data_IF_276492741077
#
_entry.id   IF_276492741077
#
_cell.length_a   1.000
_cell.length_b   1.000
_cell.length_c   1.000
_cell.angle_alpha   90.00
_cell.angle_beta   90.00
_cell.angle_gamma   90.00
#
_symmetry.space_group_name_H-M   'P 1'
#
loop_
_entity.id
_entity.type
_entity.pdbx_description
1 polymer ?
#
# COMPACT_ATOMS: atom_id res chain seq x y z
N UNK A 1 15.51 7.46 -7.75
CA UNK A 1 15.20 5.74 -8.67
C UNK A 1 15.80 5.13 -7.17
N UNK A 2 14.75 3.75 -7.04
CA UNK A 2 14.87 2.63 -6.18
C UNK A 2 13.19 3.22 -6.30
N UNK A 3 12.77 2.40 -4.98
CA UNK A 3 11.44 2.12 -4.75
C UNK A 3 11.17 3.05 -3.92
N UNK A 4 9.39 3.48 -3.56
CA UNK A 4 9.46 4.44 -2.81
C UNK A 4 8.99 4.18 -1.38
N UNK A 5 9.62 2.39 -1.27
CA UNK A 5 9.15 2.12 0.05
C UNK A 5 10.58 1.08 0.61
N UNK A 6 10.18 0.60 1.58
CA UNK A 6 11.12 -0.10 2.11
C UNK A 6 10.65 -1.67 2.57
N UNK A 7 10.85 -2.52 2.40
CA UNK A 7 10.13 -3.86 2.43
C UNK A 7 11.19 -4.29 3.91
N UNK A 8 10.71 -4.43 5.28
CA UNK A 8 11.03 -4.76 6.23
C UNK A 8 11.41 -6.18 6.79
N UNK A 9 10.34 -6.45 6.14
CA UNK A 9 10.78 -8.13 6.28
C UNK A 9 9.56 -8.70 5.41
N UNK A 10 9.99 -9.98 4.27
CA UNK A 10 10.02 -10.70 3.43
C UNK A 10 9.54 -11.94 3.50
N UNK A 11 8.17 -12.49 3.70
CA UNK A 11 8.15 -14.21 3.71
C UNK A 11 7.26 -14.64 2.50
N UNK A 12 7.02 -16.35 2.61
CA UNK A 12 6.38 -16.53 1.60
C UNK A 12 4.76 -15.97 1.64
N UNK A 13 4.04 -15.68 3.02
CA UNK A 13 3.07 -15.27 3.24
C UNK A 13 2.58 -13.69 2.90
N UNK A 14 3.71 -13.11 3.32
CA UNK A 14 3.30 -11.49 3.73
C UNK A 14 4.52 -10.92 3.33
N UNK A 15 4.67 -9.58 3.20
CA UNK A 15 5.70 -8.95 2.87
C UNK A 15 5.36 -7.68 3.75
N UNK A 16 6.34 -6.79 4.94
CA UNK A 16 5.51 -5.61 6.20
C UNK A 16 6.41 -4.58 5.04
N UNK A 17 5.42 -3.37 4.62
CA UNK A 17 6.22 -2.65 4.28
C UNK A 17 6.27 -1.10 4.96
N UNK A 18 7.65 -0.48 4.60
CA UNK A 18 7.04 1.11 5.00
C UNK A 18 7.38 2.36 4.37
N UNK A 19 6.49 3.13 4.20
CA UNK A 19 6.75 4.28 2.69
C UNK A 19 6.50 5.01 4.20
N UNK A 20 7.99 6.14 4.06
CA UNK A 20 8.66 7.35 4.69
C UNK A 20 7.90 8.52 4.49
N UNK A 21 7.23 8.92 5.49
CA UNK A 21 6.72 10.83 5.56
C UNK A 21 7.42 11.53 4.69
N UNK A 22 8.54 11.16 4.56
CA UNK A 22 10.09 12.21 2.83
C UNK A 22 9.18 12.11 1.75
N UNK A 23 8.90 11.21 1.11
CA UNK A 23 8.47 10.40 0.15
C UNK A 23 7.60 11.41 -0.91
N UNK A 24 8.32 11.57 -2.16
CA UNK A 24 7.99 12.47 -2.66
C UNK A 24 6.34 12.15 -3.32
N UNK A 25 5.53 12.64 -3.00
CA UNK A 25 3.90 12.24 -3.62
C UNK A 25 4.00 11.72 -5.25
N UNK A 26 4.43 12.29 -6.08
CA UNK A 26 4.82 11.74 -7.25
C UNK A 26 5.31 10.60 -7.52
N UNK A 27 5.85 10.01 -6.41
CA UNK A 27 6.52 8.69 -6.97
C UNK A 27 5.40 7.67 -6.41
N UNK A 28 4.28 7.76 -5.98
CA UNK A 28 3.59 6.89 -5.75
C UNK A 28 2.33 6.46 -6.86
N UNK A 29 2.85 5.75 -7.83
CA UNK A 29 2.28 6.09 -9.08
C UNK A 29 1.51 4.94 -9.06
N UNK A 30 0.27 4.90 -10.13
CA UNK A 30 -0.80 3.79 -9.86
C UNK A 30 0.09 2.67 -10.74
N UNK A 31 0.00 1.49 -10.05
CA UNK A 31 0.31 0.14 -10.82
C UNK A 31 -0.63 -1.02 -10.61
N UNK A 32 -0.14 -2.71 -10.55
CA UNK A 32 -1.13 -3.73 -10.42
C UNK A 32 -0.54 -4.39 -10.00
N UNK A 33 -1.25 -5.10 -9.36
CA UNK A 33 0.34 -6.55 -9.26
C UNK A 33 -0.51 -7.94 -9.94
N UNK A 34 0.46 -8.83 -10.14
CA UNK A 34 -0.06 -10.10 -10.65
C UNK A 34 -0.80 -11.20 -9.54
N UNK A 35 -1.14 -10.84 -8.43
CA UNK A 35 -1.96 -12.26 -7.42
C UNK A 35 -2.83 -10.80 -6.66
N UNK A 36 -3.72 -11.86 -5.93
CA UNK A 36 -4.54 -11.18 -4.91
C UNK A 36 -3.74 -10.57 -4.04
N UNK A 37 -3.90 -9.76 -2.97
CA UNK A 37 -3.45 -8.85 -1.94
C UNK A 37 -4.28 -8.43 -0.71
N UNK A 38 -4.10 -8.84 0.25
CA UNK A 38 -5.26 -8.20 1.85
C UNK A 38 -3.74 -6.96 2.13
N UNK A 39 -4.63 -6.27 2.08
CA UNK A 39 -3.55 -5.22 3.22
C UNK A 39 -4.01 -4.64 4.58
N UNK A 40 -3.21 -4.77 5.03
CA UNK A 40 -3.87 -4.65 6.46
C UNK A 40 -2.64 -3.06 7.56
N UNK A 41 -3.50 -2.52 7.89
CA UNK A 41 -2.33 -1.16 8.18
C UNK A 41 -2.24 -1.26 9.48
N UNK A 42 -0.91 -1.49 10.08
CA UNK A 42 0.08 -1.40 11.15
C UNK A 42 0.11 -0.04 12.14
N UNK A 43 -0.72 0.30 12.95
CA UNK A 43 -1.13 1.50 13.83
C UNK A 43 -1.80 2.12 13.11
N UNK A 44 -2.13 3.46 13.09
CA UNK A 44 -3.01 4.54 12.52
C UNK A 44 -2.58 5.56 11.57
N UNK A 45 -3.09 6.00 10.61
CA UNK A 45 -2.71 6.13 9.51
C UNK A 45 -3.63 7.33 8.67
N UNK A 46 -3.54 8.32 8.49
CA UNK A 46 -4.35 9.43 7.53
C UNK A 46 -3.91 8.74 5.64
N UNK A 47 -2.97 7.98 5.81
CA UNK A 47 -3.01 7.85 4.00
C UNK A 47 -3.76 7.14 3.39
N UNK A 48 -4.02 7.08 2.10
CA UNK A 48 -5.88 6.11 1.89
C UNK A 48 -4.89 5.54 0.45
N UNK A 49 -5.77 4.74 0.20
CA UNK A 49 -5.62 4.00 -1.19
C UNK A 49 -6.49 4.44 -2.09
N UNK A 50 -6.43 4.43 -3.76
CA UNK A 50 -7.65 4.62 -4.63
C UNK A 50 -7.13 3.29 -5.19
N UNK A 51 -8.09 2.90 -5.59
CA UNK A 51 -8.49 1.66 -6.98
C UNK A 51 -9.22 2.56 -8.22
N UNK A 52 -8.92 2.28 -8.99
CA UNK A 52 -9.45 2.26 -10.33
C UNK A 52 -10.76 2.57 -10.50
N UNK A 53 -11.06 3.69 -10.89
CA UNK A 53 -12.60 4.31 -11.21
C UNK A 53 -12.94 4.35 -9.82
N UNK A 54 -12.82 4.51 -8.53
CA UNK A 54 -12.89 4.70 -7.46
C UNK A 54 -12.32 5.99 -6.34
N UNK A 55 -13.65 6.57 -5.75
CA UNK A 55 -12.97 7.65 -5.17
C UNK A 55 -11.69 7.39 -4.00
N UNK A 56 -10.99 7.85 -3.48
CA UNK A 56 -9.83 7.38 -2.32
C UNK A 56 -10.52 6.92 -0.97
N UNK A 57 -9.81 5.68 -0.83
CA UNK A 57 -10.29 5.53 0.76
C UNK A 57 -9.31 5.22 1.47
N UNK A 58 -9.99 5.55 2.90
CA UNK A 58 -9.55 5.33 4.33
C UNK A 58 -8.54 3.72 4.31
N UNK A 59 -7.37 3.86 4.94
CA UNK A 59 -6.75 2.90 5.11
C UNK A 59 -7.02 2.21 6.82
N UNK A 60 -7.51 2.23 7.04
CA UNK A 60 -8.07 1.96 8.78
C UNK A 60 -8.48 0.65 8.68
N UNK A 61 -8.50 -0.07 7.70
CA UNK A 61 -9.66 -0.92 7.78
C UNK A 61 -8.61 -2.16 6.68
N UNK A 62 -8.67 -3.43 6.92
CA UNK A 62 -8.38 -4.68 5.86
C UNK A 62 -8.72 -4.70 4.71
N UNK A 63 -8.06 -4.23 3.65
CA UNK A 63 -8.55 -3.80 1.97
C UNK A 63 -7.95 -5.39 1.33
N UNK A 64 -8.72 -5.32 0.57
CA UNK A 64 -8.71 -6.22 -0.55
C UNK A 64 -8.70 -5.91 -1.75
N UNK A 65 -7.28 -6.34 -2.52
CA UNK A 65 -6.96 -5.63 -3.67
C UNK A 65 -6.95 -7.07 -5.12
N UNK A 66 -7.89 -7.25 -5.81
CA UNK A 66 -7.63 -7.80 -6.67
C UNK A 66 -6.86 -7.98 -7.88
N UNK A 67 -6.15 -9.19 -8.17
CA UNK A 67 -5.21 -8.89 -9.01
C UNK A 67 -5.52 -8.09 -10.50
N UNK A 68 -4.47 -7.80 -11.17
CA UNK A 68 -4.40 -6.79 -11.95
C UNK A 68 -5.57 -5.49 -12.21
N UNK A 69 -5.70 -5.54 -10.96
CA UNK A 69 -5.91 -4.02 -10.70
C UNK A 69 -5.38 -2.83 -10.44
N UNK A 70 -5.69 -1.86 -11.07
CA UNK A 70 -4.55 -0.28 -10.91
C UNK A 70 -4.77 0.20 -9.37
N UNK A 71 -4.22 0.88 -8.60
CA UNK A 71 -4.01 1.22 -7.55
C UNK A 71 -3.25 2.19 -7.51
N UNK A 72 -3.36 3.13 -6.25
CA UNK A 72 -1.71 3.69 -5.58
C UNK A 72 -2.49 4.18 -4.38
N UNK A 73 -1.60 4.45 -3.70
CA UNK A 73 -1.11 4.78 -2.40
C UNK A 73 -1.06 6.66 -2.37
N UNK A 74 -2.18 7.19 -1.32
CA UNK A 74 -1.79 8.61 -1.53
C UNK A 74 -1.20 8.97 -0.10
N UNK A 75 -0.24 9.76 -0.31
CA UNK A 75 0.22 10.23 1.00
C UNK A 75 -0.43 11.00 1.97
N UNK A 76 -0.59 10.32 3.57
CA UNK A 76 -0.68 11.66 4.01
C UNK A 76 0.17 11.86 5.44
N UNK A 77 0.26 12.17 6.49
CA UNK A 77 1.31 12.25 7.03
C UNK A 77 1.90 11.53 8.19
N UNK A 78 2.74 11.92 8.21
CA UNK A 78 3.73 10.70 9.33
C UNK A 78 4.11 9.42 8.35
N UNK A 79 4.66 8.48 8.93
CA UNK A 79 5.13 6.89 8.18
C UNK A 79 3.77 6.05 8.35
N UNK A 80 4.06 5.33 6.84
CA UNK A 80 3.30 4.46 6.87
C UNK A 80 3.99 3.10 6.98
N UNK A 81 2.88 2.22 7.28
CA UNK A 81 3.22 0.53 7.79
C UNK A 81 1.95 -0.18 7.06
N UNK A 82 2.74 -1.25 6.51
CA UNK A 82 1.52 -1.98 5.94
C UNK A 82 2.19 -3.68 6.24
N UNK A 83 1.16 -4.21 5.94
CA UNK A 83 0.85 -5.89 6.08
C UNK A 83 0.39 -6.33 4.30
N UNK A 84 1.16 -6.40 3.55
CA UNK A 84 0.26 -7.09 2.75
C UNK A 84 0.69 -8.72 2.35
N UNK A 85 -0.20 -9.34 2.35
CA UNK A 85 -0.52 -10.88 2.24
C UNK A 85 -1.28 -10.87 0.88
N UNK A 86 -0.07 -12.21 0.65
CA UNK A 86 0.21 -12.32 -0.60
C UNK A 86 -0.74 -13.28 -1.07
N UNK A 87 -1.92 -13.99 -2.21
CA UNK A 87 -2.51 -14.57 -2.24
C UNK A 87 -3.78 -14.61 -1.91
N UNK A 88 -4.23 -13.00 -1.09
CA UNK A 88 -5.52 -12.72 -0.68
C UNK A 88 -5.43 -13.70 0.99
#
# INVERSE_FOLDING_TARGET
SGKPYIDLEITDDYILREFSESIDPIELLWHRDDEDRTVEIIGETDWMLQLDNSLPTSLQERIFIPRHEWHRVIKGTGTLKLKIYKNG
#
